data_IF_001677711370
#
_entry.id   IF_001677711370
#
_cell.length_a   1.000
_cell.length_b   1.000
_cell.length_c   1.000
_cell.angle_alpha   90.00
_cell.angle_beta   90.00
_cell.angle_gamma   90.00
#
_symmetry.space_group_name_H-M   'P 1'
#
loop_
_entity.id
_entity.type
_entity.pdbx_description
1 polymer ?
#
# COMPACT_ATOMS: atom_id res chain seq x y z
N UNK A 1 17.33 41.87 40.18
CA UNK A 1 17.04 40.43 39.40
C UNK A 1 16.31 40.41 37.94
N UNK A 2 16.82 40.46 37.22
CA UNK A 2 15.84 40.78 35.65
C UNK A 2 16.16 39.07 34.90
N UNK A 3 14.97 38.76 35.01
CA UNK A 3 14.45 37.56 34.27
C UNK A 3 14.92 37.77 33.39
N UNK A 4 15.79 37.20 31.85
CA UNK A 4 15.51 37.20 30.66
C UNK A 4 14.84 35.93 29.93
N UNK A 5 14.20 36.99 28.98
CA UNK A 5 12.73 36.31 28.58
C UNK A 5 13.50 34.74 27.81
N UNK A 6 12.86 33.90 27.82
CA UNK A 6 13.39 32.75 27.47
C UNK A 6 12.49 32.95 26.20
N UNK A 7 13.02 32.98 25.02
CA UNK A 7 13.42 32.28 23.59
C UNK A 7 12.32 31.58 23.27
N UNK A 8 10.84 31.30 22.98
CA UNK A 8 10.23 30.36 22.12
C UNK A 8 10.99 29.25 21.49
N UNK A 9 10.64 28.24 21.95
CA UNK A 9 11.73 26.86 21.45
C UNK A 9 11.22 26.14 19.96
N UNK A 10 10.21 27.04 19.60
CA UNK A 10 9.32 26.93 18.37
C UNK A 10 10.04 26.89 17.34
N UNK A 11 10.68 27.54 16.80
CA UNK A 11 11.86 27.41 15.18
C UNK A 11 12.41 26.84 14.76
N UNK A 12 12.97 25.29 15.81
CA UNK A 12 14.10 24.64 15.48
C UNK A 12 13.62 23.75 14.49
N UNK A 13 12.55 23.42 13.88
CA UNK A 13 12.34 21.93 13.64
C UNK A 13 11.90 22.05 12.16
N UNK A 14 11.47 23.73 11.62
CA UNK A 14 11.36 24.44 10.42
C UNK A 14 12.52 24.64 9.11
N UNK A 15 13.40 24.89 10.37
CA UNK A 15 14.76 25.49 9.69
C UNK A 15 15.51 24.21 8.76
N UNK A 16 15.43 22.52 9.02
CA UNK A 16 16.04 21.94 8.20
C UNK A 16 15.37 21.43 7.39
N UNK A 17 14.12 21.65 6.44
CA UNK A 17 13.14 20.97 5.55
C UNK A 17 13.79 21.82 4.39
N UNK A 18 14.24 21.43 3.40
CA UNK A 18 14.82 22.10 2.16
C UNK A 18 13.29 22.20 1.77
N UNK A 19 13.08 23.28 1.58
CA UNK A 19 11.67 23.47 1.18
C UNK A 19 12.21 23.58 -0.73
N UNK A 20 10.75 23.22 -1.51
CA UNK A 20 11.66 23.84 -3.02
C UNK A 20 11.37 24.94 -3.29
N UNK A 21 11.87 25.44 -4.91
CA UNK A 21 12.29 26.66 -5.61
C UNK A 21 11.12 27.77 -4.78
N UNK A 22 9.87 27.35 -4.93
CA UNK A 22 8.58 27.46 -5.01
C UNK A 22 8.28 28.41 -2.91
N UNK A 23 9.26 28.10 -2.03
CA UNK A 23 8.76 28.23 -0.61
C UNK A 23 8.35 26.72 -0.28
N UNK A 24 7.88 27.47 1.13
CA UNK A 24 6.66 26.41 2.00
C UNK A 24 5.33 26.52 0.67
N UNK A 25 4.99 25.19 0.31
CA UNK A 25 3.34 25.11 -0.61
C UNK A 25 2.41 25.06 1.01
N UNK A 26 0.82 25.25 0.11
CA UNK A 26 -0.04 25.30 1.40
C UNK A 26 -0.47 24.45 1.35
N UNK A 27 -1.45 23.87 1.67
CA UNK A 27 -2.59 22.92 1.36
C UNK A 27 -2.75 22.54 0.01
N UNK A 28 -2.76 20.90 0.15
CA UNK A 28 -3.12 20.95 -1.65
C UNK A 28 -4.62 21.32 -1.82
N UNK A 29 -5.04 21.91 -3.14
CA UNK A 29 -6.09 21.94 -3.68
C UNK A 29 -6.93 20.37 -3.81
N UNK A 30 -6.08 19.57 -4.01
CA UNK A 30 -6.22 18.16 -4.52
C UNK A 30 -5.51 17.50 -3.56
N UNK A 31 -6.00 16.34 -2.90
CA UNK A 31 -5.62 15.80 -2.40
C UNK A 31 -4.78 14.77 -2.65
N UNK A 32 -3.52 14.40 -3.01
CA UNK A 32 -2.57 13.36 -3.72
C UNK A 32 -3.12 11.79 -3.14
N UNK A 33 -3.56 11.44 -2.17
CA UNK A 33 -3.84 10.58 -1.35
C UNK A 33 -4.84 10.01 -1.56
N UNK A 34 -5.85 10.81 -2.05
CA UNK A 34 -6.95 10.10 -2.51
C UNK A 34 -6.86 9.33 -4.26
N UNK A 35 -6.53 9.50 -4.79
CA UNK A 35 -5.91 9.37 -6.05
C UNK A 35 -5.28 7.85 -6.00
N UNK A 36 -4.19 7.84 -4.78
CA UNK A 36 -3.22 6.24 -4.41
C UNK A 36 -4.62 5.44 -3.78
N UNK A 37 -5.44 5.99 -2.84
CA UNK A 37 -6.55 5.15 -2.95
C UNK A 37 -6.97 4.08 -3.47
N UNK A 38 -7.03 4.84 -4.82
CA UNK A 38 -8.29 3.99 -5.74
C UNK A 38 -7.08 2.95 -6.51
N UNK A 39 -6.01 3.51 -6.78
CA UNK A 39 -5.14 2.29 -7.28
C UNK A 39 -5.12 1.35 -6.27
N UNK A 40 -4.83 1.52 -5.03
CA UNK A 40 -4.40 0.35 -3.83
C UNK A 40 -6.15 -0.37 -3.96
N UNK A 41 -7.18 0.07 -3.73
CA UNK A 41 -8.36 -0.48 -4.36
C UNK A 41 -8.02 -1.92 -6.07
N UNK A 42 -7.75 -1.01 -7.02
CA UNK A 42 -7.32 -1.99 -8.26
C UNK A 42 -7.00 -3.14 -8.16
N UNK A 43 -5.24 -2.40 -7.08
CA UNK A 43 -4.47 -4.06 -6.65
C UNK A 43 -5.21 -4.50 -6.18
N UNK A 44 -5.78 -4.77 -5.09
CA UNK A 44 -6.42 -5.61 -4.19
C UNK A 44 -7.49 -6.50 -5.21
N UNK A 45 -8.05 -6.26 -6.29
CA UNK A 45 -9.05 -6.60 -6.63
C UNK A 45 -8.68 -7.36 -7.99
N UNK A 46 -7.11 -6.66 -8.55
CA UNK A 46 -6.65 -7.28 -9.46
C UNK A 46 -5.72 -8.81 -8.74
N UNK A 47 -5.38 -8.81 -7.51
CA UNK A 47 -4.67 -9.82 -6.42
C UNK A 47 -5.66 -10.90 -6.69
N UNK A 48 -7.42 -10.23 -6.11
CA UNK A 48 -7.85 -11.27 -5.63
C UNK A 48 -8.70 -12.54 -6.75
N UNK A 49 -9.08 -11.48 -7.66
CA UNK A 49 -8.82 -12.27 -9.31
C UNK A 49 -7.72 -13.33 -9.70
N UNK A 50 -6.47 -12.87 -9.59
CA UNK A 50 -5.16 -13.57 -9.84
C UNK A 50 -5.27 -15.08 -8.76
N UNK A 51 -5.49 -14.67 -7.44
CA UNK A 51 -5.76 -16.02 -6.30
C UNK A 51 -6.94 -16.67 -7.01
N UNK A 52 -7.71 -16.45 -7.55
CA UNK A 52 -8.97 -17.01 -7.58
C UNK A 52 -8.45 -17.82 -8.81
N UNK A 53 -7.49 -17.39 -9.88
CA UNK A 53 -6.85 -18.03 -10.99
C UNK A 53 -5.84 -19.38 -10.62
N UNK A 54 -5.40 -18.99 -9.50
CA UNK A 54 -4.80 -20.07 -8.66
C UNK A 54 -6.07 -21.71 -8.20
N UNK A 55 -6.91 -21.43 -7.77
CA UNK A 55 -7.92 -22.46 -7.91
C UNK A 55 -7.72 -23.46 -9.25
N UNK A 56 -7.54 -22.91 -10.54
CA UNK A 56 -8.28 -23.42 -12.01
C UNK A 56 -6.37 -24.15 -11.63
N UNK A 57 -5.16 -23.41 -11.37
CA UNK A 57 -4.23 -24.55 -11.12
C UNK A 57 -3.96 -25.43 -10.92
N UNK A 58 -4.16 -25.02 -9.42
CA UNK A 58 -4.28 -26.03 -8.31
C UNK A 58 -5.26 -27.71 -9.10
N UNK A 59 -6.21 -27.13 -9.25
CA UNK A 59 -7.17 -28.47 -9.94
C UNK A 59 -6.66 -29.17 -11.32
N UNK A 60 -5.66 -28.34 -11.85
CA UNK A 60 -5.01 -28.80 -13.15
C UNK A 60 -4.13 -29.97 -13.29
N UNK A 61 -3.40 -29.08 -12.22
CA UNK A 61 -1.76 -29.78 -11.98
C UNK A 61 -1.62 -30.81 -11.49
N UNK A 62 -1.39 -32.21 -12.06
CA UNK A 62 -1.23 -33.46 -11.53
C UNK A 62 -2.59 -34.28 -11.61
N UNK A 63 -3.55 -34.05 -12.59
CA UNK A 63 -4.40 -34.71 -12.44
C UNK A 63 -5.26 -34.26 -10.80
N UNK A 64 -5.01 -33.10 -10.71
CA UNK A 64 -5.80 -32.58 -9.14
C UNK A 64 -4.81 -32.98 -8.06
N UNK A 65 -3.84 -33.48 -8.09
CA UNK A 65 -2.96 -34.19 -6.41
C UNK A 65 -2.98 -33.29 -5.66
N UNK A 66 -3.02 -31.64 -5.87
CA UNK A 66 -3.01 -30.35 -5.06
C UNK A 66 -4.60 -30.19 -4.74
N UNK A 67 -5.60 -30.66 -5.03
CA UNK A 67 -6.96 -30.40 -4.65
C UNK A 67 -7.12 -31.32 -3.18
N UNK A 68 -6.32 -30.65 -2.01
CA UNK A 68 -6.67 -31.02 -0.82
C UNK A 68 -7.80 -30.00 -0.07
N UNK A 69 -8.51 -30.84 0.68
CA UNK A 69 -9.33 -29.53 0.96
C UNK A 69 -8.68 -28.23 1.91
N UNK A 70 -7.53 -28.99 2.28
CA UNK A 70 -7.04 -27.56 2.82
C UNK A 70 -6.41 -26.25 1.83
N UNK A 71 -5.91 -27.46 0.67
CA UNK A 71 -5.19 -25.72 -0.34
C UNK A 71 -6.83 -24.80 -1.10
N UNK A 72 -7.61 -25.94 -1.29
CA UNK A 72 -8.87 -24.50 -2.31
C UNK A 72 -9.43 -23.99 -1.14
N UNK A 73 -9.63 -24.36 -0.06
CA UNK A 73 -10.09 -23.55 0.95
C UNK A 73 -9.35 -21.93 1.31
N UNK A 74 -8.08 -22.43 1.85
CA UNK A 74 -7.01 -21.52 1.59
C UNK A 74 -7.16 -20.16 0.61
N UNK A 75 -7.23 -20.89 -0.42
CA UNK A 75 -7.10 -20.25 -1.75
C UNK A 75 -8.49 -19.58 -2.01
N UNK A 76 -9.25 -20.13 -1.57
CA UNK A 76 -10.65 -19.25 -1.56
C UNK A 76 -10.76 -18.10 -0.75
N UNK A 77 -10.76 -18.82 0.60
CA UNK A 77 -10.82 -17.80 2.20
C UNK A 77 -9.75 -16.05 1.68
N UNK A 78 -8.38 -16.82 1.07
CA UNK A 78 -7.73 -15.65 0.89
C UNK A 78 -7.92 -14.58 -0.26
N UNK A 79 -8.70 -15.40 -1.69
CA UNK A 79 -9.01 -14.30 -2.37
C UNK A 79 -10.16 -13.97 -2.15
N UNK A 80 -11.13 -14.26 -0.89
CA UNK A 80 -12.36 -13.17 -0.68
C UNK A 80 -11.87 -12.39 0.17
N UNK A 81 -10.58 -12.74 1.07
CA UNK A 81 -10.23 -11.35 1.96
C UNK A 81 -9.36 -10.51 1.10
N UNK A 82 -8.93 -10.68 0.04
CA UNK A 82 -8.33 -9.27 -0.56
C UNK A 82 -9.62 -8.81 -1.34
N UNK A 83 -10.38 -9.34 -2.08
CA UNK A 83 -11.54 -8.57 -2.60
C UNK A 83 -12.77 -8.02 -1.11
N UNK A 84 -12.46 -8.28 -0.13
CA UNK A 84 -13.31 -7.72 1.19
C UNK A 84 -12.48 -6.19 1.39
N UNK A 85 -10.74 -6.57 1.26
CA UNK A 85 -10.16 -5.53 1.68
C UNK A 85 -10.10 -4.12 0.34
N UNK A 86 -10.32 -4.89 -0.72
CA UNK A 86 -10.31 -3.50 -1.69
C UNK A 86 -11.41 -2.99 -1.65
N UNK A 87 -12.50 -3.06 -0.61
CA UNK A 87 -13.55 -2.20 -0.27
C UNK A 87 -13.28 -0.98 1.10
N UNK A 88 -12.04 -1.60 1.58
CA UNK A 88 -11.92 -1.07 2.90
C UNK A 88 -11.07 -0.08 3.00
N UNK A 89 -9.99 0.25 2.07
CA UNK A 89 -8.66 0.78 1.27
C UNK A 89 -9.01 2.13 1.66
N UNK A 90 -10.45 2.54 2.15
CA UNK A 90 -10.16 4.72 2.36
C UNK A 90 -9.80 4.53 3.82
N UNK A 91 -9.44 3.40 4.57
CA UNK A 91 -8.91 3.18 5.99
C UNK A 91 -7.59 3.84 6.40
N UNK A 92 -7.40 4.04 7.50
CA UNK A 92 -5.67 4.74 7.81
C UNK A 92 -5.22 3.32 8.44
N UNK A 93 -5.77 2.38 8.27
CA UNK A 93 -5.05 0.98 8.36
C UNK A 93 -4.64 0.10 7.30
N UNK A 94 -5.29 0.55 6.25
CA UNK A 94 -5.48 -0.60 4.95
C UNK A 94 -4.40 -0.80 4.16
N UNK A 95 -2.86 -0.01 4.27
CA UNK A 95 -1.59 -0.89 4.19
C UNK A 95 -1.34 -1.68 5.46
N UNK A 96 -1.34 -1.67 6.27
CA UNK A 96 -1.18 -2.77 7.06
C UNK A 96 -2.12 -4.07 6.83
N UNK A 97 -3.14 -3.83 6.89
CA UNK A 97 -3.97 -5.04 6.15
C UNK A 97 -3.16 -5.82 5.18
N UNK A 98 -3.07 -4.72 4.11
CA UNK A 98 -2.75 -5.82 2.73
C UNK A 98 -1.00 -6.13 2.97
N UNK A 99 -0.41 -5.36 3.82
CA UNK A 99 0.81 -6.07 3.90
C UNK A 99 0.88 -7.58 4.87
N UNK A 100 -0.01 -7.56 6.16
CA UNK A 100 -0.92 -8.81 6.57
C UNK A 100 -1.32 -9.59 6.04
N UNK A 101 -1.86 -9.69 4.74
CA UNK A 101 -2.76 -10.07 4.00
C UNK A 101 -1.47 -11.15 3.27
N UNK A 102 -0.74 -10.23 2.56
CA UNK A 102 0.46 -10.50 1.63
C UNK A 102 1.69 -12.03 2.69
N UNK A 103 1.77 -12.23 4.06
CA UNK A 103 2.38 -12.79 4.17
C UNK A 103 2.05 -14.30 4.24
N UNK A 104 0.79 -14.58 4.85
CA UNK A 104 0.11 -15.35 4.69
C UNK A 104 0.01 -16.23 3.45
N UNK A 105 -0.37 -15.57 2.52
CA UNK A 105 -0.43 -15.73 0.86
C UNK A 105 0.81 -16.65 0.09
N UNK A 106 2.16 -15.91 0.50
CA UNK A 106 3.63 -16.05 0.54
C UNK A 106 3.57 -17.04 1.18
N UNK A 107 3.91 -17.25 2.21
CA UNK A 107 4.64 -18.41 3.08
C UNK A 107 3.59 -19.90 2.49
N UNK A 108 2.50 -19.49 3.06
CA UNK A 108 1.51 -20.44 2.59
C UNK A 108 1.34 -21.27 1.46
N UNK A 109 1.17 -19.88 0.50
CA UNK A 109 0.77 -20.25 -0.92
C UNK A 109 2.15 -21.45 -1.60
N UNK A 110 3.57 -20.76 -1.00
CA UNK A 110 4.58 -21.46 -1.77
C UNK A 110 4.81 -22.89 -1.04
N UNK A 111 3.84 -23.36 0.09
CA UNK A 111 4.05 -24.53 0.43
C UNK A 111 2.77 -25.55 -0.04
N UNK A 112 1.91 -24.73 -1.12
CA UNK A 112 0.44 -25.25 -1.71
C UNK A 112 1.80 -25.85 -2.81
N UNK A 113 1.91 -24.79 -3.78
CA UNK A 113 2.50 -24.90 -4.85
C UNK A 113 3.60 -23.45 -5.42
N UNK A 114 5.03 -24.02 -5.92
CA UNK A 114 5.62 -23.04 -6.45
C UNK A 114 4.99 -21.69 -6.70
N UNK A 115 3.77 -21.63 -7.65
CA UNK A 115 2.94 -21.02 -8.61
C UNK A 115 2.51 -20.00 -8.16
N UNK A 116 2.11 -20.50 -6.96
CA UNK A 116 1.03 -19.85 -5.99
C UNK A 116 1.61 -18.64 -5.10
N UNK A 117 3.45 -19.16 -4.59
CA UNK A 117 3.88 -18.63 -3.87
C UNK A 117 4.54 -17.13 -4.97
N UNK A 118 4.66 -17.69 -6.14
CA UNK A 118 5.24 -17.02 -6.97
C UNK A 118 4.40 -15.48 -7.26
N UNK A 119 3.10 -16.04 -7.57
CA UNK A 119 1.85 -14.95 -7.80
C UNK A 119 2.25 -13.68 -6.07
N UNK A 120 2.12 -14.53 -5.22
CA UNK A 120 2.36 -13.69 -4.44
C UNK A 120 3.51 -12.93 -3.56
N UNK A 121 4.69 -13.50 -4.54
CA UNK A 121 6.01 -12.58 -4.42
C UNK A 121 5.59 -11.35 -5.36
N UNK A 122 5.11 -11.48 -6.62
CA UNK A 122 4.75 -10.84 -7.50
C UNK A 122 3.81 -9.59 -7.16
N UNK A 123 3.17 -10.27 -6.41
CA UNK A 123 2.07 -8.78 -5.85
C UNK A 123 2.68 -8.11 -4.39
N UNK A 124 3.68 -8.80 -3.80
CA UNK A 124 4.48 -7.81 -2.92
C UNK A 124 5.77 -7.32 -3.63
N UNK A 125 5.73 -7.35 -4.49
CA UNK A 125 6.98 -6.14 -5.48
C UNK A 125 5.80 -4.95 -5.85
N UNK A 126 4.51 -5.25 -6.12
CA UNK A 126 3.81 -4.27 -6.86
C UNK A 126 3.40 -3.48 -5.32
N UNK A 127 3.00 -4.03 -4.08
CA UNK A 127 3.03 -3.54 -2.90
C UNK A 127 4.18 -2.47 -2.26
N UNK A 128 5.03 -3.01 -2.58
CA UNK A 128 6.28 -2.39 -2.69
C UNK A 128 6.56 -1.10 -3.37
N UNK A 129 5.87 -1.10 -4.61
CA UNK A 129 5.76 -0.35 -5.26
C UNK A 129 4.93 1.23 -4.75
N UNK A 130 3.78 0.57 -4.88
CA UNK A 130 3.11 1.23 -3.90
C UNK A 130 3.03 1.85 -2.87
N UNK A 131 3.97 1.48 -1.85
CA UNK A 131 4.61 1.89 -0.35
C UNK A 131 5.50 3.39 -0.81
N UNK A 132 6.51 2.50 -1.94
CA UNK A 132 7.30 3.72 -2.45
C UNK A 132 6.75 4.92 -2.79
N UNK A 133 5.77 4.55 -4.03
CA UNK A 133 5.44 5.85 -4.30
C UNK A 133 4.02 6.83 -2.92
N UNK A 134 4.00 6.21 -2.17
CA UNK A 134 2.93 6.68 -1.03
C UNK A 134 3.93 7.62 -0.31
N UNK A 135 5.25 7.44 0.29
CA UNK A 135 6.41 7.77 0.83
C UNK A 135 7.24 8.83 -0.55
N UNK A 136 7.24 8.97 -1.23
CA UNK A 136 7.67 9.98 -2.22
C UNK A 136 6.67 11.27 -2.66
N UNK A 137 5.36 10.74 -2.81
CA UNK A 137 4.23 11.69 -2.36
C UNK A 137 4.42 12.43 -1.19
N UNK A 138 4.42 11.87 -0.14
CA UNK A 138 4.28 12.16 1.32
C UNK A 138 5.65 13.37 1.35
N UNK A 139 6.59 12.74 0.98
CA UNK A 139 8.01 14.15 1.06
C UNK A 139 7.87 14.89 -0.05
N UNK A 140 7.33 14.81 -1.10
CA UNK A 140 7.21 16.49 -1.92
C UNK A 140 5.86 16.64 -1.51
N UNK A 141 4.85 16.69 -0.51
CA UNK A 141 4.54 17.32 -0.14
C UNK A 141 4.84 18.45 1.13
N UNK A 142 5.48 17.66 1.73
CA UNK A 142 6.57 18.44 3.17
C UNK A 142 7.06 19.32 2.76
N UNK A 143 7.85 18.98 1.84
CA UNK A 143 9.14 20.01 0.77
C UNK A 143 8.14 20.98 0.26
N UNK A 144 6.62 20.73 0.19
CA UNK A 144 5.96 22.07 -0.99
C UNK A 144 6.43 21.96 -2.28
N UNK A 145 6.73 20.58 -2.67
CA UNK A 145 7.12 20.78 -4.69
C UNK A 145 5.72 20.35 -5.07
N UNK A 146 4.52 20.04 -4.64
CA UNK A 146 3.20 19.96 -5.73
C UNK A 146 2.66 21.66 -6.12
N UNK A 147 2.31 21.58 -7.53
CA UNK A 147 1.69 22.49 -7.81
C UNK A 147 1.25 22.68 -7.57
N UNK A 148 -0.19 21.89 -7.04
CA UNK A 148 -1.49 21.83 -6.54
C UNK A 148 -1.53 23.10 -5.02
N UNK A 149 -0.02 22.97 -4.57
CA UNK A 149 0.41 23.85 -3.25
C UNK A 149 0.01 25.73 -3.67
N UNK A 150 0.60 25.32 -5.20
CA UNK A 150 0.89 26.59 -5.42
C UNK A 150 -0.46 27.55 -6.25
N UNK A 151 -1.31 26.85 -6.19
CA UNK A 151 -2.49 27.10 -7.32
C UNK A 151 -3.04 28.07 -6.38
N UNK A 152 -2.79 29.32 -6.94
CA UNK A 152 -3.65 30.64 -6.51
C UNK A 152 -2.59 31.80 -5.42
N UNK A 153 -1.46 31.43 -5.92
CA UNK A 153 -0.26 32.58 -5.33
C UNK A 153 0.24 33.36 -6.87
#
# INVERSE_FOLDING_TARGET
>A
MTRSPRKPRESRRSDDIEYGPLGPGQEPVKDPMKGLSGVMSGTLIMEAITIFLCLTVILKIQEGALWTTFNWVFVTVMGFAHLIAAFVQRRPGALWLNLGLQVPLIVVGFFIHWSVGAVGIMFAIVWFLVVQMRSDILERQRRGLLTTQHLGT
#
